data_IF_637598342759
#
_entry.id   IF_637598342759
#
_cell.length_a   1.000
_cell.length_b   1.000
_cell.length_c   1.000
_cell.angle_alpha   90.00
_cell.angle_beta   90.00
_cell.angle_gamma   90.00
#
_symmetry.space_group_name_H-M   'P 1'
#
loop_
_entity.id
_entity.type
_entity.pdbx_description
1 polymer ?
#
# COMPACT_ATOMS: atom_id res chain seq x y z
N UNK A 1 -34.55 -24.33 -36.82
CA UNK A 1 -34.25 -24.29 -38.42
C UNK A 1 -32.46 -24.02 -38.02
N UNK A 2 -31.62 -24.66 -37.34
CA UNK A 2 -30.67 -25.13 -38.70
C UNK A 2 -29.82 -24.41 -39.25
N UNK A 3 -28.63 -24.06 -38.88
CA UNK A 3 -27.35 -25.28 -38.95
C UNK A 3 -26.12 -24.55 -38.88
N UNK A 4 -25.38 -25.46 -38.16
CA UNK A 4 -24.09 -25.88 -38.41
C UNK A 4 -22.90 -24.85 -38.65
N UNK A 5 -21.52 -25.35 -37.47
CA UNK A 5 -20.54 -26.07 -37.82
C UNK A 5 -19.64 -25.74 -38.92
N UNK A 6 -18.01 -25.69 -38.33
CA UNK A 6 -17.20 -26.14 -39.10
C UNK A 6 -15.98 -25.22 -38.95
N UNK A 7 -15.26 -25.84 -37.63
CA UNK A 7 -13.90 -27.02 -37.68
C UNK A 7 -12.84 -26.59 -38.77
N UNK A 8 -11.76 -26.87 -37.46
CA UNK A 8 -11.05 -27.63 -37.52
C UNK A 8 -9.35 -27.72 -38.47
N UNK A 9 -8.77 -27.60 -36.91
CA UNK A 9 -7.23 -28.47 -37.55
C UNK A 9 -5.71 -27.43 -38.28
N UNK A 10 -4.92 -27.77 -37.95
CA UNK A 10 -3.93 -28.05 -38.02
C UNK A 10 -2.43 -27.42 -37.20
N UNK A 11 -1.85 -28.02 -36.58
CA UNK A 11 -1.39 -29.51 -36.61
C UNK A 11 0.06 -29.04 -36.92
N UNK A 12 1.16 -29.37 -36.32
CA UNK A 12 2.79 -29.83 -36.29
C UNK A 12 3.87 -28.70 -36.97
N UNK A 13 5.06 -28.79 -36.68
CA UNK A 13 6.25 -28.57 -36.66
C UNK A 13 7.70 -28.06 -35.73
N UNK A 14 7.51 -28.97 -34.93
CA UNK A 14 9.12 -30.48 -34.51
C UNK A 14 9.70 -29.78 -35.16
N UNK A 15 11.28 -30.22 -34.48
CA UNK A 15 12.50 -29.73 -34.67
C UNK A 15 13.70 -29.06 -35.24
N UNK A 16 14.19 -28.96 -35.06
CA UNK A 16 16.41 -28.67 -34.68
C UNK A 16 16.64 -28.30 -33.66
N UNK A 17 17.23 -28.60 -32.87
CA UNK A 17 18.37 -29.86 -32.61
C UNK A 17 19.68 -29.01 -32.71
N UNK A 18 20.54 -29.18 -31.93
CA UNK A 18 21.92 -29.08 -31.99
C UNK A 18 22.96 -27.94 -31.81
N UNK A 19 23.82 -27.88 -31.02
CA UNK A 19 25.48 -28.21 -31.13
C UNK A 19 26.09 -26.82 -30.40
N UNK A 20 26.86 -26.85 -29.85
CA UNK A 20 27.96 -26.95 -29.69
C UNK A 20 29.08 -26.53 -28.07
N UNK A 21 29.25 -27.37 -27.25
CA UNK A 21 30.09 -28.03 -26.48
C UNK A 21 31.44 -26.33 -26.78
N UNK A 22 31.70 -26.17 -25.41
CA UNK A 22 32.88 -25.26 -25.73
C UNK A 22 33.65 -25.40 -24.26
N UNK A 23 34.23 -26.23 -23.94
CA UNK A 23 35.45 -26.31 -22.85
C UNK A 23 36.76 -25.46 -22.78
N UNK A 24 37.26 -24.81 -21.63
CA UNK A 24 38.43 -24.77 -22.03
C UNK A 24 38.47 -24.11 -20.40
N UNK A 25 39.56 -25.17 -20.12
CA UNK A 25 40.30 -25.49 -18.75
C UNK A 25 41.51 -25.00 -19.07
N UNK A 26 41.98 -24.04 -17.63
CA UNK A 26 43.33 -23.85 -18.16
C UNK A 26 43.96 -23.64 -16.60
N UNK A 27 44.57 -24.53 -16.41
CA UNK A 27 45.06 -25.14 -14.59
C UNK A 27 46.53 -23.41 -14.85
N UNK A 28 47.11 -23.11 -13.48
CA UNK A 28 47.98 -22.16 -13.17
C UNK A 28 48.59 -22.51 -11.87
N UNK A 29 49.22 -23.85 -11.59
CA UNK A 29 50.04 -23.90 -10.25
C UNK A 29 50.88 -23.10 -10.38
N UNK A 30 51.27 -22.34 -8.86
CA UNK A 30 52.73 -22.23 -8.34
C UNK A 30 52.95 -22.45 -7.11
N UNK A 31 53.90 -23.69 -7.21
CA UNK A 31 54.80 -23.87 -6.24
C UNK A 31 55.82 -22.74 -5.48
N UNK A 32 55.83 -22.91 -3.77
CA UNK A 32 57.00 -23.51 -2.93
C UNK A 32 57.17 -22.76 -2.02
N UNK A 33 57.34 -22.74 -0.53
CA UNK A 33 58.94 -22.92 -0.41
C UNK A 33 59.01 -23.01 1.41
N UNK A 34 59.25 -24.69 1.50
CA UNK A 34 59.52 -25.01 2.99
C UNK A 34 60.59 -24.26 3.36
N UNK A 35 60.37 -24.12 4.41
CA UNK A 35 61.96 -23.89 5.87
C UNK A 35 61.76 -23.83 6.70
N UNK A 36 62.32 -25.42 6.88
CA UNK A 36 62.50 -26.15 8.06
C UNK A 36 63.91 -25.80 8.92
N UNK A 37 63.46 -25.56 10.56
CA UNK A 37 64.18 -24.85 11.02
C UNK A 37 63.85 -25.49 12.60
N UNK A 38 64.81 -26.60 12.77
CA UNK A 38 64.92 -27.42 14.18
C UNK A 38 65.93 -27.07 14.87
N UNK A 39 65.17 -26.98 16.41
CA UNK A 39 66.32 -26.91 17.36
C UNK A 39 65.54 -26.40 18.70
N UNK A 40 65.62 -27.69 19.99
CA UNK A 40 66.08 -27.96 20.97
C UNK A 40 64.79 -27.29 22.01
N UNK A 41 64.49 -28.42 22.66
CA UNK A 41 64.06 -28.58 24.14
C UNK A 41 64.77 -28.11 25.15
N UNK A 42 64.57 -27.23 26.35
CA UNK A 42 64.04 -28.24 27.58
C UNK A 42 63.24 -28.05 28.14
N UNK A 43 62.96 -29.20 29.08
CA UNK A 43 61.59 -29.45 29.93
C UNK A 43 61.69 -28.09 31.12
N UNK A 44 60.49 -27.45 31.84
CA UNK A 44 60.28 -27.53 32.52
C UNK A 44 58.67 -27.42 33.01
N UNK A 45 58.30 -28.89 33.78
CA UNK A 45 56.80 -28.78 34.33
C UNK A 45 56.56 -27.11 35.85
N UNK A 46 55.62 -26.78 35.12
CA UNK A 46 55.19 -25.93 35.80
C UNK A 46 53.37 -26.05 35.68
N UNK A 47 52.51 -26.44 37.03
CA UNK A 47 50.72 -27.03 36.19
C UNK A 47 50.48 -25.04 36.39
N UNK A 48 49.75 -24.92 34.93
CA UNK A 48 48.50 -23.63 34.93
C UNK A 48 47.16 -24.30 35.17
N UNK A 49 46.56 -23.87 36.14
CA UNK A 49 44.88 -24.44 36.24
C UNK A 49 44.47 -23.68 34.85
N UNK A 50 43.72 -24.63 33.97
CA UNK A 50 42.98 -24.95 33.11
C UNK A 50 41.83 -23.61 33.27
N UNK A 51 41.98 -21.87 33.03
CA UNK A 51 40.65 -21.67 33.03
C UNK A 51 39.83 -21.87 31.79
N UNK A 52 38.82 -22.95 31.83
CA UNK A 52 37.86 -22.68 31.03
C UNK A 52 37.19 -21.25 30.40
N UNK A 53 37.72 -20.46 29.26
CA UNK A 53 36.75 -19.76 29.23
C UNK A 53 35.91 -20.27 28.01
N UNK A 54 34.30 -20.28 28.84
CA UNK A 54 33.51 -20.65 28.52
C UNK A 54 33.21 -19.53 27.75
N UNK A 55 33.47 -19.58 26.08
CA UNK A 55 33.31 -18.59 24.99
C UNK A 55 31.72 -18.71 24.79
N UNK A 56 31.28 -17.84 25.62
CA UNK A 56 29.63 -17.44 25.88
C UNK A 56 29.15 -17.08 24.33
N UNK A 57 28.82 -18.30 23.31
CA UNK A 57 28.05 -17.72 21.97
C UNK A 57 27.29 -16.53 22.28
N UNK A 58 27.77 -15.16 21.74
CA UNK A 58 26.82 -14.17 22.19
C UNK A 58 26.37 -14.34 20.84
N UNK A 59 24.59 -14.63 21.63
CA UNK A 59 23.60 -14.87 19.92
C UNK A 59 23.78 -13.59 19.60
N UNK A 60 24.38 -13.28 18.37
CA UNK A 60 24.37 -12.23 17.62
C UNK A 60 22.97 -11.47 16.61
N UNK A 61 22.08 -11.14 18.45
CA UNK A 61 21.07 -10.65 17.64
C UNK A 61 20.98 -9.48 16.83
N UNK A 62 20.20 -9.81 15.76
CA UNK A 62 19.85 -8.54 15.06
C UNK A 62 19.67 -7.28 15.42
N UNK A 63 20.95 -6.04 14.99
CA UNK A 63 20.91 -4.24 15.91
C UNK A 63 19.42 -3.75 16.35
N UNK A 64 18.92 -3.85 17.55
CA UNK A 64 17.79 -3.20 17.92
C UNK A 64 16.40 -4.13 18.07
N UNK A 65 16.72 -5.52 18.00
CA UNK A 65 16.16 -6.54 18.48
C UNK A 65 16.47 -7.56 19.79
N UNK A 66 15.54 -8.09 20.60
CA UNK A 66 14.17 -7.96 20.51
C UNK A 66 13.68 -6.42 20.28
N UNK A 67 12.46 -6.69 19.80
CA UNK A 67 11.73 -5.26 19.88
C UNK A 67 9.93 -5.32 20.24
N UNK A 68 9.18 -4.42 20.85
CA UNK A 68 8.17 -4.33 20.44
C UNK A 68 7.12 -3.47 19.38
N UNK A 69 6.79 -3.49 19.45
CA UNK A 69 6.08 -2.15 18.33
C UNK A 69 4.28 -2.30 18.49
N UNK A 70 3.87 -1.00 19.16
CA UNK A 70 2.36 -0.88 19.30
C UNK A 70 1.20 -1.15 18.13
N UNK A 71 0.34 -1.70 17.88
CA UNK A 71 -0.37 -1.92 16.79
C UNK A 71 -1.61 -0.15 16.87
N UNK A 72 -2.11 -0.13 15.90
CA UNK A 72 -3.43 0.67 16.02
C UNK A 72 -4.43 0.18 16.89
N UNK A 73 -4.74 -0.60 17.74
CA UNK A 73 -5.81 -1.11 18.88
C UNK A 73 -4.86 -1.11 20.14
N UNK A 74 -3.68 -0.68 20.17
CA UNK A 74 -2.92 -0.32 21.37
C UNK A 74 -2.33 -2.31 21.92
N UNK A 75 -2.37 -2.54 20.80
CA UNK A 75 -1.68 -4.31 20.89
C UNK A 75 -0.15 -4.31 20.99
N UNK A 76 0.47 -4.54 22.20
CA UNK A 76 1.87 -4.90 21.44
C UNK A 76 2.45 -6.23 20.98
N UNK A 77 3.21 -6.14 19.72
CA UNK A 77 3.75 -7.18 19.28
C UNK A 77 5.43 -7.05 19.76
N UNK A 78 5.83 -8.27 20.38
CA UNK A 78 7.45 -8.33 20.25
C UNK A 78 7.60 -9.49 19.69
N UNK A 79 8.85 -8.86 18.21
CA UNK A 79 9.48 -9.67 17.34
C UNK A 79 11.22 -10.44 18.33
N UNK A 80 11.81 -11.14 18.50
CA UNK A 80 13.06 -11.49 18.60
C UNK A 80 13.46 -11.28 17.23
N UNK A 81 13.59 -11.10 16.32
CA UNK A 81 14.22 -10.64 14.50
C UNK A 81 13.35 -9.98 13.84
N UNK A 82 13.77 -9.15 13.01
CA UNK A 82 13.49 -8.79 11.91
C UNK A 82 12.07 -9.77 10.80
N UNK A 83 11.13 -9.26 11.03
CA UNK A 83 10.28 -10.17 10.32
C UNK A 83 10.39 -10.12 8.56
N UNK A 84 10.39 -11.49 8.53
CA UNK A 84 10.38 -12.02 7.15
C UNK A 84 9.89 -12.69 6.35
N UNK A 85 9.26 -13.22 7.49
CA UNK A 85 7.63 -13.38 6.27
C UNK A 85 6.41 -13.19 6.82
N UNK A 86 6.29 -12.45 5.97
CA UNK A 86 4.72 -11.27 6.56
C UNK A 86 3.66 -11.75 5.06
N UNK A 87 2.41 -11.34 5.45
CA UNK A 87 0.93 -11.33 5.02
C UNK A 87 0.56 -9.89 5.15
N UNK A 88 -0.22 -9.49 4.06
CA UNK A 88 -0.66 -8.72 4.17
C UNK A 88 -2.23 -8.88 3.86
N UNK A 89 -2.99 -8.42 4.42
CA UNK A 89 -4.70 -8.69 4.25
C UNK A 89 -5.32 -7.13 3.83
N UNK A 90 -4.55 -6.22 3.15
CA UNK A 90 -5.17 -5.41 2.26
C UNK A 90 -3.77 -4.86 1.37
N UNK A 91 -4.76 -4.02 -0.11
CA UNK A 91 -3.35 -3.35 -0.46
C UNK A 91 -2.80 -1.92 -0.08
N UNK A 92 -3.27 -1.13 0.34
CA UNK A 92 -1.72 -0.20 1.19
C UNK A 92 -1.22 -0.63 1.80
N UNK A 93 -1.26 -1.92 2.52
CA UNK A 93 -0.48 -2.47 3.36
C UNK A 93 0.66 -3.01 2.70
N UNK A 94 0.57 -4.03 1.42
CA UNK A 94 1.26 -4.39 0.73
C UNK A 94 2.32 -3.39 0.12
N UNK A 95 1.77 -2.14 -0.18
CA UNK A 95 2.32 -1.11 -1.00
C UNK A 95 3.00 -0.18 0.15
N UNK A 96 2.85 -0.37 1.19
CA UNK A 96 3.64 0.25 2.50
C UNK A 96 5.24 -0.59 2.37
N UNK A 97 4.57 -2.45 2.61
CA UNK A 97 6.16 -3.23 2.54
C UNK A 97 7.16 -3.17 1.77
N UNK A 98 6.11 -2.87 0.21
CA UNK A 98 6.72 -2.47 -1.46
C UNK A 98 7.74 -1.24 -1.42
N UNK A 99 7.30 -0.32 -0.44
CA UNK A 99 7.82 1.41 -0.60
C UNK A 99 9.27 0.92 0.27
N UNK A 100 8.68 0.27 1.51
CA UNK A 100 9.89 -0.19 2.03
C UNK A 100 11.21 -1.02 1.82
N UNK A 101 11.19 -1.46 0.17
CA UNK A 101 11.78 -2.24 -0.49
C UNK A 101 11.96 -4.32 0.12
N UNK A 102 10.77 -4.64 0.80
CA UNK A 102 10.68 -5.48 1.65
C UNK A 102 9.58 -6.35 0.72
N UNK A 103 8.80 -5.89 -0.52
CA UNK A 103 8.51 -7.00 -1.51
C UNK A 103 8.67 -8.64 -1.00
N UNK A 104 9.96 -8.78 -1.07
CA UNK A 104 10.83 -10.26 -1.28
C UNK A 104 10.25 -11.15 0.13
N UNK A 105 10.04 -10.52 1.49
CA UNK A 105 9.11 -10.53 2.49
C UNK A 105 7.95 -11.29 2.37
N UNK A 106 7.27 -10.88 1.26
CA UNK A 106 5.54 -11.05 1.38
C UNK A 106 5.72 -12.46 1.01
N UNK A 107 4.96 -13.14 1.89
CA UNK A 107 4.50 -14.76 1.87
C UNK A 107 3.45 -14.61 0.77
N UNK A 108 2.57 -14.19 1.19
CA UNK A 108 1.19 -13.93 0.20
C UNK A 108 0.55 -12.45 0.77
N UNK A 109 -0.30 -12.27 0.20
CA UNK A 109 -1.79 -10.91 -0.26
C UNK A 109 -3.00 -11.37 -0.48
N UNK A 110 -3.42 -10.24 -0.58
CA UNK A 110 -4.92 -9.71 -1.12
C UNK A 110 -5.07 -9.91 -2.40
N UNK A 111 -5.80 -10.19 -3.29
CA UNK A 111 -6.66 -10.46 -4.83
C UNK A 111 -6.42 -9.00 -5.29
N UNK A 112 -6.58 -8.05 -4.01
CA UNK A 112 -6.21 -6.46 -4.98
C UNK A 112 -5.35 -6.02 -4.61
N UNK A 113 -4.04 -6.68 -4.28
CA UNK A 113 -2.58 -6.21 -4.14
C UNK A 113 -2.47 -6.09 -5.41
N UNK A 114 -2.36 -5.26 -6.54
CA UNK A 114 -1.77 -4.79 -7.50
C UNK A 114 -0.51 -4.00 -7.90
N UNK A 115 -0.28 -2.95 -6.86
CA UNK A 115 1.05 -2.10 -7.10
C UNK A 115 1.89 -2.78 -6.00
N UNK A 116 2.90 -2.34 -6.40
CA UNK A 116 3.65 -2.25 -7.43
C UNK A 116 3.33 -3.40 -8.19
N UNK A 117 3.91 -3.58 -9.84
CA UNK A 117 3.60 -4.47 -10.62
C UNK A 117 3.96 -5.47 -10.03
N UNK A 118 5.17 -5.88 -9.58
CA UNK A 118 5.99 -6.95 -8.71
C UNK A 118 5.02 -7.51 -7.57
N UNK A 119 3.94 -6.97 -7.01
CA UNK A 119 2.92 -7.52 -6.20
C UNK A 119 2.15 -8.52 -7.03
N UNK A 120 1.54 -8.68 -8.47
CA UNK A 120 1.17 -9.13 -8.54
C UNK A 120 1.61 -11.24 -8.99
N UNK A 121 2.62 -11.10 -8.05
CA UNK A 121 2.97 -12.32 -8.32
C UNK A 121 3.58 -12.85 -7.31
N UNK A 122 2.95 -11.95 -5.82
CA UNK A 122 3.26 -12.53 -4.89
C UNK A 122 1.96 -13.80 -4.59
N UNK A 123 1.80 -14.67 -3.92
CA UNK A 123 0.80 -15.98 -3.33
C UNK A 123 -0.77 -14.92 -3.07
N UNK A 124 -1.29 -15.76 -3.41
CA UNK A 124 -2.93 -14.29 -3.22
C UNK A 124 -3.61 -15.48 -1.98
N UNK A 125 -4.08 -14.89 -0.77
CA UNK A 125 -5.23 -15.74 0.42
C UNK A 125 -6.24 -15.04 0.07
N UNK A 126 -7.01 -14.97 -0.86
CA UNK A 126 -8.75 -14.18 -1.33
C UNK A 126 -8.36 -12.73 -0.75
N UNK A 127 -9.60 -12.07 -0.79
CA UNK A 127 -10.18 -10.98 -0.92
C UNK A 127 -10.47 -10.41 0.53
N UNK A 128 -11.12 -8.51 0.78
CA UNK A 128 -12.21 -8.89 1.71
C UNK A 128 -13.10 -9.14 2.32
N UNK A 129 -13.95 -10.05 1.25
CA UNK A 129 -15.09 -10.91 1.06
C UNK A 129 -15.09 -12.32 2.52
N UNK A 130 -14.03 -12.77 1.58
CA UNK A 130 -13.13 -14.18 2.16
C UNK A 130 -11.61 -14.04 1.82
N UNK A 131 -11.37 -14.79 3.29
CA UNK A 131 -10.04 -15.34 3.23
C UNK A 131 -9.70 -16.94 3.36
N UNK A 132 -8.55 -16.90 2.78
CA UNK A 132 -8.14 -18.53 3.19
C UNK A 132 -6.87 -18.78 4.22
N UNK A 133 -8.31 -19.05 5.40
CA UNK A 133 -7.57 -19.32 6.59
C UNK A 133 -7.06 -20.00 6.35
N UNK A 134 -6.69 -21.48 5.94
CA UNK A 134 -6.06 -22.75 6.16
C UNK A 134 -4.82 -22.27 5.03
N UNK A 135 -4.60 -21.78 4.04
CA UNK A 135 -3.53 -21.43 3.35
C UNK A 135 -2.61 -20.36 4.06
N UNK A 136 -3.46 -19.59 4.75
CA UNK A 136 -2.39 -18.25 5.47
C UNK A 136 -1.61 -19.08 6.84
N UNK A 137 -2.61 -19.67 7.78
CA UNK A 137 -1.91 -20.85 8.73
C UNK A 137 -0.77 -21.48 8.01
N UNK A 138 -1.31 -22.05 7.10
CA UNK A 138 0.37 -23.31 6.42
C UNK A 138 1.09 -22.45 6.21
N UNK A 139 1.39 -21.31 5.78
CA UNK A 139 2.40 -19.99 5.49
C UNK A 139 3.21 -19.84 6.21
N UNK A 140 3.21 -19.96 7.90
CA UNK A 140 3.17 -19.64 8.99
C UNK A 140 4.11 -18.39 9.31
N UNK A 141 3.29 -17.11 8.51
CA UNK A 141 3.74 -15.76 8.89
C UNK A 141 4.13 -15.36 9.86
N UNK A 142 5.57 -14.88 10.08
CA UNK A 142 6.10 -14.38 11.84
C UNK A 142 4.84 -13.23 11.76
N UNK A 143 4.41 -12.50 11.17
CA UNK A 143 3.68 -11.14 11.20
C UNK A 143 2.08 -11.08 10.24
N UNK A 144 0.85 -10.87 10.03
CA UNK A 144 0.25 -10.44 9.40
C UNK A 144 -0.67 -9.34 9.68
N UNK A 145 -0.07 -8.36 9.04
CA UNK A 145 -0.62 -6.94 8.78
C UNK A 145 -1.92 -6.84 8.23
N UNK A 146 -2.98 -5.98 9.32
CA UNK A 146 -4.15 -6.24 8.91
C UNK A 146 -4.95 -4.68 9.03
N UNK A 147 -6.14 -4.61 8.17
CA UNK A 147 -6.64 -3.54 8.28
C UNK A 147 -8.19 -3.58 8.82
N UNK A 148 -8.78 -2.93 8.83
CA UNK A 148 -10.03 -3.61 9.99
C UNK A 148 -11.17 -4.03 9.18
N UNK A 149 -10.91 -3.50 7.43
CA UNK A 149 -12.14 -4.18 6.26
C UNK A 149 -11.14 -4.90 5.49
N UNK A 150 -9.87 -5.90 6.04
CA UNK A 150 -9.44 -6.85 5.26
C UNK A 150 -9.64 -7.86 5.37
N UNK A 151 -10.56 -8.01 6.46
CA UNK A 151 -10.99 -9.42 6.74
C UNK A 151 -12.27 -9.29 7.31
N UNK A 152 -13.17 -10.44 7.61
CA UNK A 152 -14.40 -10.43 8.82
C UNK A 152 -13.58 -10.23 10.35
N UNK A 153 -14.03 -9.62 11.89
CA UNK A 153 -13.38 -9.73 12.57
C UNK A 153 -14.14 -11.25 13.22
N UNK A 154 -14.86 -11.79 12.43
CA UNK A 154 -14.66 -13.62 12.83
C UNK A 154 -13.39 -14.19 12.60
N UNK A 155 -12.78 -13.85 11.01
CA UNK A 155 -11.38 -14.31 10.48
C UNK A 155 -10.42 -14.35 11.39
N UNK A 156 -9.77 -12.72 11.70
CA UNK A 156 -9.29 -11.87 12.86
C UNK A 156 -9.14 -12.91 13.92
N UNK A 157 -10.51 -13.19 14.30
CA UNK A 157 -10.25 -13.76 15.81
C UNK A 157 -9.67 -15.58 15.49
N UNK A 158 -10.11 -16.11 14.36
CA UNK A 158 -9.88 -17.35 14.11
C UNK A 158 -8.58 -17.45 13.72
N UNK A 159 -7.67 -16.56 13.24
CA UNK A 159 -6.10 -16.45 13.25
C UNK A 159 -5.61 -16.23 14.54
N UNK A 160 -5.86 -15.24 15.42
CA UNK A 160 -5.49 -15.37 16.29
C UNK A 160 -5.42 -16.44 17.36
N UNK A 161 -6.98 -17.09 17.35
CA UNK A 161 -6.86 -18.28 18.22
C UNK A 161 -5.94 -19.59 17.09
N UNK A 162 -5.96 -19.08 16.01
CA UNK A 162 -4.49 -20.38 15.76
C UNK A 162 -3.10 -19.94 15.90
N UNK A 163 -2.81 -18.61 16.65
CA UNK A 163 -1.64 -18.19 17.64
C UNK A 163 -0.36 -17.08 16.11
N UNK A 164 -1.46 -16.93 14.98
CA UNK A 164 -0.74 -16.10 14.44
C UNK A 164 -0.39 -14.33 14.91
N UNK A 165 0.09 -13.76 14.94
CA UNK A 165 0.81 -12.78 14.98
C UNK A 165 -0.24 -11.81 14.16
N UNK A 166 -1.17 -10.84 14.28
CA UNK A 166 -1.89 -9.94 13.86
C UNK A 166 -1.57 -8.93 14.50
N UNK A 167 -1.08 -7.68 13.33
CA UNK A 167 -0.96 -6.16 13.68
C UNK A 167 -1.16 -5.02 12.79
N UNK A 168 -2.27 -4.55 13.43
CA UNK A 168 -3.39 -3.63 12.85
C UNK A 168 -2.31 -1.81 12.74
N UNK A 169 -2.91 -1.92 11.30
CA UNK A 169 -1.96 -0.68 10.97
C UNK A 169 -3.61 -0.13 9.96
N UNK A 170 -3.94 1.03 10.58
CA UNK A 170 -4.91 1.40 10.35
C UNK A 170 -4.94 3.00 10.19
N UNK A 171 -4.07 3.84 9.37
CA UNK A 171 -4.19 5.21 9.31
C UNK A 171 -5.25 5.74 8.97
N UNK A 172 -6.09 6.61 9.76
CA UNK A 172 -7.87 7.08 9.25
C UNK A 172 -7.50 8.29 9.27
N UNK A 173 -6.64 8.99 9.29
CA UNK A 173 -6.05 10.37 8.73
C UNK A 173 -4.98 10.90 7.71
N UNK A 174 -5.20 11.90 6.80
CA UNK A 174 -4.11 11.86 5.66
C UNK A 174 -2.32 11.89 7.13
N UNK A 175 -2.23 12.82 8.14
CA UNK A 175 -1.17 12.57 9.01
C UNK A 175 -0.55 11.76 9.46
N UNK A 176 -1.36 10.64 9.58
CA UNK A 176 -1.37 9.25 10.47
C UNK A 176 -0.70 8.16 9.34
N UNK A 177 -0.76 8.34 7.95
CA UNK A 177 0.17 7.59 7.00
C UNK A 177 1.26 7.76 7.19
N UNK A 178 2.25 8.82 7.30
CA UNK A 178 3.93 8.71 7.24
C UNK A 178 3.51 7.55 8.82
N UNK A 179 3.08 7.67 9.41
CA UNK A 179 3.61 7.01 11.10
C UNK A 179 3.02 5.49 10.97
N UNK A 180 1.98 5.07 10.27
CA UNK A 180 2.26 4.20 9.89
C UNK A 180 3.33 3.20 8.81
N UNK A 181 3.50 4.15 7.86
CA UNK A 181 4.87 3.87 7.19
C UNK A 181 6.43 3.70 8.04
N UNK A 182 6.47 4.18 9.37
CA UNK A 182 7.28 3.62 10.40
C UNK A 182 6.93 3.00 10.89
N UNK A 183 6.18 2.60 11.59
CA UNK A 183 5.27 1.63 12.60
C UNK A 183 5.85 -0.23 11.77
N UNK A 184 5.72 0.13 10.68
CA UNK A 184 5.74 -1.28 9.43
C UNK A 184 7.18 -1.39 8.91
N UNK A 185 7.74 -0.26 9.00
CA UNK A 185 9.35 -0.46 8.73
C UNK A 185 10.32 -0.96 10.47
N UNK A 186 9.76 -0.58 11.55
CA UNK A 186 10.06 -0.78 12.79
C UNK A 186 9.63 -2.74 12.80
N UNK A 187 8.73 -3.19 12.35
CA UNK A 187 8.66 -4.86 12.38
C UNK A 187 9.37 -5.77 11.41
N UNK A 188 9.90 -4.50 10.87
CA UNK A 188 11.05 -4.83 9.39
C UNK A 188 12.43 -4.80 9.59
N UNK A 189 12.67 -3.89 10.90
CA UNK A 189 13.81 -3.61 11.01
C UNK A 189 14.80 -2.56 10.35
N UNK A 190 13.78 -2.07 9.14
CA UNK A 190 14.07 -1.09 8.27
C UNK A 190 14.21 0.56 8.90
N UNK A 191 14.10 1.00 9.95
CA UNK A 191 13.95 2.13 10.60
C UNK A 191 14.73 3.40 9.70
N UNK A 192 15.88 3.28 9.44
CA UNK A 192 16.11 4.28 8.74
C UNK A 192 15.66 4.89 7.28
N UNK A 193 15.29 3.61 6.35
CA UNK A 193 14.26 3.59 5.51
C UNK A 193 13.06 4.04 5.96
N UNK A 194 12.44 3.61 6.53
CA UNK A 194 10.83 4.52 7.20
C UNK A 194 10.89 5.73 7.14
N UNK A 195 11.77 6.24 8.34
CA UNK A 195 11.53 7.61 8.37
C UNK A 195 12.29 8.15 7.33
N UNK A 196 12.95 8.03 6.47
CA UNK A 196 13.46 8.71 4.66
C UNK A 196 12.33 8.53 4.19
N UNK A 197 11.14 7.60 3.86
CA UNK A 197 9.83 7.39 3.18
C UNK A 197 8.72 8.13 4.34
N UNK A 198 8.62 7.99 5.27
CA UNK A 198 7.64 9.36 6.15
C UNK A 198 8.13 10.49 5.62
N UNK A 199 8.96 11.02 6.06
CA UNK A 199 10.00 12.36 5.77
C UNK A 199 9.64 12.86 4.38
N UNK A 200 10.17 12.13 3.54
CA UNK A 200 9.71 12.46 1.98
C UNK A 200 7.32 12.90 1.98
N UNK A 201 7.40 12.09 2.62
CA UNK A 201 5.80 12.00 2.14
C UNK A 201 5.09 13.30 3.08
N UNK A 202 5.64 13.33 4.17
CA UNK A 202 4.78 14.98 5.14
C UNK A 202 5.73 15.88 4.42
N UNK A 203 6.79 15.78 3.58
CA UNK A 203 7.18 17.08 2.75
C UNK A 203 6.11 17.58 1.60
N UNK A 204 6.27 16.17 0.60
CA UNK A 204 5.51 16.50 -0.31
C UNK A 204 3.91 16.85 0.12
N UNK A 205 3.03 16.32 0.78
CA UNK A 205 1.52 16.80 1.55
C UNK A 205 1.89 18.18 2.33
N UNK A 206 3.30 18.76 3.02
CA UNK A 206 3.01 20.08 3.52
C UNK A 206 3.20 20.73 1.78
N UNK A 207 4.19 20.61 0.80
CA UNK A 207 3.99 21.47 -0.49
C UNK A 207 3.01 21.75 -1.22
N UNK A 208 1.97 20.56 -1.22
CA UNK A 208 0.58 20.59 -1.43
C UNK A 208 -0.02 21.49 -1.02
N UNK A 209 0.04 21.78 0.25
CA UNK A 209 -0.36 23.08 1.32
C UNK A 209 -0.39 24.03 0.90
N UNK A 210 1.09 24.08 0.73
CA UNK A 210 1.22 25.63 1.10
C UNK A 210 1.49 26.12 -0.61
N UNK A 211 1.51 25.34 -1.81
CA UNK A 211 0.84 25.94 -3.01
C UNK A 211 -0.34 26.34 -3.09
N UNK A 212 -1.33 26.16 -1.96
CA UNK A 212 -2.43 26.71 -2.11
C UNK A 212 -2.24 27.80 -2.10
N UNK A 213 -3.53 29.29 -2.84
CA UNK A 213 -3.31 30.44 -2.40
C UNK A 213 -3.76 30.28 -0.97
N UNK A 214 -3.71 31.51 0.13
CA UNK A 214 -4.72 31.67 1.49
C UNK A 214 -5.57 32.03 0.99
N UNK A 215 -5.87 33.05 0.31
CA UNK A 215 -7.17 33.72 0.29
C UNK A 215 -7.97 33.47 -1.03
N UNK A 216 -7.62 31.73 -1.54
CA UNK A 216 -8.94 31.64 -2.17
C UNK A 216 -10.06 30.73 -1.45
N UNK A 217 -11.05 31.56 -2.13
CA UNK A 217 -12.78 30.46 -1.14
C UNK A 217 -12.73 28.81 -1.45
N UNK A 218 -12.97 28.39 -0.57
CA UNK A 218 -13.00 27.07 -0.89
C UNK A 218 -13.69 26.75 -1.56
N UNK A 219 -13.77 25.60 -2.21
CA UNK A 219 -14.52 25.00 -3.37
C UNK A 219 -15.17 24.07 -2.47
N UNK A 220 -16.86 24.05 -3.11
CA UNK A 220 -17.53 23.32 -2.29
C UNK A 220 -17.58 21.56 -2.96
N UNK A 221 -17.23 20.30 -2.73
CA UNK A 221 -17.20 19.13 -2.82
C UNK A 221 -17.95 18.23 -2.42
N UNK A 222 -18.99 17.21 -3.22
CA UNK A 222 -19.64 16.38 -3.41
C UNK A 222 -18.50 15.28 -3.74
N UNK A 223 -18.24 14.42 -3.01
CA UNK A 223 -17.78 13.42 -3.04
C UNK A 223 -18.19 12.35 -3.16
N UNK A 224 -18.42 11.43 -4.62
CA UNK A 224 -19.60 10.35 -4.55
C UNK A 224 -18.23 9.07 -4.60
N UNK A 225 -19.08 8.07 -3.46
CA UNK A 225 -18.40 6.88 -3.45
C UNK A 225 -18.94 5.75 -4.04
N UNK A 226 -20.74 6.16 -3.94
CA UNK A 226 -21.37 5.27 -4.50
C UNK A 226 -22.34 5.71 -5.57
N UNK A 227 -22.89 5.34 -6.51
CA UNK A 227 -23.73 5.99 -7.20
C UNK A 227 -25.49 5.35 -6.79
N UNK A 228 -25.73 4.09 -6.29
CA UNK A 228 -26.37 3.31 -6.10
C UNK A 228 -26.09 2.15 -4.82
N UNK A 229 -26.55 2.66 -3.98
CA UNK A 229 -27.00 3.67 -3.65
C UNK A 229 -25.91 5.11 -3.36
N UNK A 230 -26.47 6.33 -3.54
CA UNK A 230 -25.37 6.95 -3.70
C UNK A 230 -25.10 7.45 -1.80
N UNK A 231 -23.67 7.62 -2.39
CA UNK A 231 -23.14 7.40 -1.05
C UNK A 231 -21.88 8.48 -0.77
N UNK A 232 -21.66 9.03 0.24
CA UNK A 232 -20.43 9.87 0.48
C UNK A 232 -19.72 9.85 1.46
N UNK A 233 -18.60 10.60 1.79
CA UNK A 233 -17.86 10.61 2.61
C UNK A 233 -17.83 11.76 3.64
N UNK A 234 -17.42 11.56 5.28
CA UNK A 234 -17.18 12.88 5.67
C UNK A 234 -15.70 13.34 6.08
N UNK A 235 -16.12 14.51 6.68
CA UNK A 235 -14.47 14.61 7.24
C UNK A 235 -13.56 14.08 8.31
N UNK A 236 -13.80 12.96 8.66
CA UNK A 236 -13.68 11.98 9.56
C UNK A 236 -12.62 11.15 8.74
N UNK A 237 -12.68 10.92 7.24
CA UNK A 237 -12.54 10.03 6.59
C UNK A 237 -11.44 10.60 5.55
N UNK A 238 -10.21 9.74 5.55
CA UNK A 238 -8.44 10.18 4.33
C UNK A 238 -9.29 10.95 3.73
N UNK A 239 -9.89 10.74 2.55
CA UNK A 239 -9.96 11.75 1.63
C UNK A 239 -11.00 13.22 2.43
N UNK A 240 -11.58 13.06 2.78
CA UNK A 240 -12.08 14.45 4.00
C UNK A 240 -10.99 15.12 3.74
N UNK A 241 -9.44 14.76 4.68
CA UNK A 241 -8.42 15.17 4.94
C UNK A 241 -7.67 15.99 3.43
N UNK A 242 -8.13 14.75 2.33
CA UNK A 242 -7.61 15.45 1.04
C UNK A 242 -7.93 16.20 0.43
N UNK A 243 -9.12 16.71 0.92
CA UNK A 243 -10.50 17.68 0.18
C UNK A 243 -9.97 18.87 0.88
N UNK A 244 -9.66 19.01 2.43
CA UNK A 244 -9.18 20.20 2.53
C UNK A 244 -8.18 20.33 2.57
N UNK A 245 -7.00 19.40 2.22
CA UNK A 245 -5.46 19.65 2.20
C UNK A 245 -6.00 20.73 0.51
N UNK A 246 -6.12 20.21 -0.38
CA UNK A 246 -6.45 21.07 -1.77
C UNK A 246 -7.52 22.44 -1.70
N UNK A 247 -7.83 22.87 -0.39
CA UNK A 247 -8.78 23.82 -0.09
C UNK A 247 -10.13 23.43 -0.37
N UNK A 248 -11.04 22.53 -0.57
CA UNK A 248 -11.85 21.99 -0.53
C UNK A 248 -12.96 21.74 0.52
N UNK A 249 -14.63 22.40 0.67
CA UNK A 249 -14.90 22.05 1.79
C UNK A 249 -15.92 21.14 1.05
N UNK A 250 -16.16 19.94 1.85
CA UNK A 250 -16.96 18.58 2.05
C UNK A 250 -18.67 18.94 2.13
N UNK A 251 -19.36 18.81 1.51
CA UNK A 251 -20.46 19.56 1.51
C UNK A 251 -21.84 18.59 2.62
N UNK A 252 -20.80 17.78 3.15
CA UNK A 252 -21.92 16.64 3.67
C UNK A 252 -20.51 15.95 4.74
N UNK A 253 -19.35 16.90 5.04
CA UNK A 253 -18.24 16.60 6.07
C UNK A 253 -18.72 16.26 7.48
N UNK A 254 -20.00 17.35 7.73
CA UNK A 254 -20.16 16.86 9.62
C UNK A 254 -21.42 15.69 9.69
N UNK A 255 -21.75 14.91 8.26
CA UNK A 255 -22.23 13.87 9.15
C UNK A 255 -21.77 12.95 9.83
N UNK A 256 -22.56 12.20 10.80
CA UNK A 256 -21.89 11.04 11.51
C UNK A 256 -21.35 10.23 10.75
N UNK A 257 -21.91 9.35 9.82
CA UNK A 257 -20.96 8.12 9.61
C UNK A 257 -19.97 8.69 8.59
N UNK A 258 -18.64 7.41 8.67
CA UNK A 258 -17.69 7.57 7.92
C UNK A 258 -17.84 7.94 6.34
N UNK A 259 -18.49 6.91 6.00
CA UNK A 259 -19.33 7.01 4.55
C UNK A 259 -20.81 6.81 4.88
N UNK A 260 -22.01 8.01 4.96
CA UNK A 260 -22.81 8.39 4.57
C UNK A 260 -24.12 7.44 3.39
N UNK A 261 -25.14 7.22 3.36
CA UNK A 261 -26.00 7.44 2.33
C UNK A 261 -26.33 8.42 2.33
N UNK A 262 -27.01 9.23 1.49
CA UNK A 262 -27.56 10.65 0.99
C UNK A 262 -28.32 10.42 -0.33
N UNK A 263 -29.79 11.07 -0.21
CA UNK A 263 -30.65 11.29 -1.42
C UNK A 263 -30.13 12.16 -2.51
N UNK A 264 -30.53 12.07 -3.60
CA UNK A 264 -29.67 12.96 -4.45
C UNK A 264 -30.89 14.67 -4.59
N UNK A 265 -31.83 14.49 -3.75
CA UNK A 265 -32.44 15.61 -3.18
C UNK A 265 -31.15 16.71 -2.49
N UNK A 266 -30.72 15.83 -1.39
CA UNK A 266 -30.33 16.63 -0.36
C UNK A 266 -28.94 16.95 -1.29
N UNK A 267 -27.93 16.07 -2.40
CA UNK A 267 -27.05 16.55 -2.86
C UNK A 267 -26.96 17.57 -3.50
N UNK A 268 -28.50 17.73 -4.17
CA UNK A 268 -29.05 19.18 -4.76
C UNK A 268 -28.91 20.83 -4.35
N UNK A 269 -29.56 19.71 -2.49
CA UNK A 269 -29.81 21.20 -1.99
C UNK A 269 -28.40 21.54 -1.22
N UNK A 270 -27.62 20.53 -1.38
CA UNK A 270 -25.68 21.00 -0.83
C UNK A 270 -25.16 21.74 -1.93
N UNK A 271 -25.55 21.56 -2.92
CA UNK A 271 -25.28 22.97 -4.04
C UNK A 271 -23.50 23.08 -4.23
N UNK A 272 -22.86 21.44 -4.33
CA UNK A 272 -21.74 21.56 -4.09
C UNK A 272 -21.59 22.18 -5.74
N UNK A 273 -20.31 22.80 -5.90
CA UNK A 273 -19.66 23.09 -7.38
C UNK A 273 -19.05 22.14 -7.75
N UNK A 274 -18.28 20.96 -7.07
CA UNK A 274 -17.62 20.05 -8.12
C UNK A 274 -18.55 18.60 -7.72
N UNK A 275 -18.58 17.79 -8.22
CA UNK A 275 -18.30 16.33 -8.12
C UNK A 275 -17.64 15.82 -8.41
N UNK A 276 -16.86 14.77 -7.47
CA UNK A 276 -15.70 13.71 -7.68
C UNK A 276 -15.70 12.73 -7.29
N UNK A 277 -15.06 11.61 -7.94
CA UNK A 277 -15.46 9.93 -7.83
C UNK A 277 -14.29 9.58 -7.98
N UNK A 278 -13.59 8.33 -7.67
CA UNK A 278 -12.71 7.33 -7.94
C UNK A 278 -12.83 6.52 -9.14
N UNK A 279 -11.92 6.26 -9.82
CA UNK A 279 -12.25 5.17 -10.74
C UNK A 279 -12.10 4.32 -10.63
N UNK A 280 -12.78 2.97 -11.02
CA UNK A 280 -12.64 1.67 -10.53
C UNK A 280 -11.87 1.19 -11.40
N UNK A 281 -11.46 1.34 -12.25
CA UNK A 281 -10.96 0.85 -13.62
C UNK A 281 -9.57 0.89 -13.49
N UNK A 282 -8.83 1.10 -12.50
CA UNK A 282 -7.20 1.68 -12.80
C UNK A 282 -6.88 2.04 -13.74
N UNK A 283 -7.91 2.55 -14.79
CA UNK A 283 -7.42 3.04 -16.13
C UNK A 283 -7.30 4.61 -15.88
N UNK A 284 -5.79 4.84 -16.55
CA UNK A 284 -5.80 6.41 -16.82
C UNK A 284 -4.66 7.09 -16.20
N UNK A 285 -3.77 6.65 -15.79
CA UNK A 285 -2.57 7.47 -14.85
C UNK A 285 -3.15 8.25 -13.69
N UNK A 286 -2.14 8.83 -13.06
CA UNK A 286 -1.84 9.48 -11.53
C UNK A 286 -2.71 10.83 -12.26
N UNK A 287 -3.21 11.58 -12.67
CA UNK A 287 -4.12 12.55 -13.08
C UNK A 287 -5.73 12.16 -12.70
N UNK A 288 -6.13 13.50 -12.24
CA UNK A 288 -7.75 13.87 -11.93
C UNK A 288 -8.34 13.98 -13.98
N UNK A 289 -9.14 13.44 -14.01
CA UNK A 289 -9.72 13.94 -15.37
C UNK A 289 -11.23 14.15 -15.19
N UNK A 290 -11.59 15.43 -15.79
CA UNK A 290 -12.83 16.32 -16.50
C UNK A 290 -13.56 15.15 -17.37
N UNK A 291 -14.49 14.53 -16.51
CA UNK A 291 -15.33 13.26 -17.12
C UNK A 291 -16.73 13.29 -17.22
N UNK A 292 -17.28 14.46 -17.32
CA UNK A 292 -18.48 14.33 -17.45
C UNK A 292 -19.56 13.70 -18.37
N UNK A 293 -18.91 12.62 -19.23
CA UNK A 293 -19.59 11.56 -20.36
C UNK A 293 -19.14 10.30 -18.88
N UNK A 294 -18.58 10.07 -17.39
CA UNK A 294 -18.24 9.08 -17.13
C UNK A 294 -19.74 8.55 -16.44
N UNK A 295 -19.76 7.25 -16.56
CA UNK A 295 -20.55 6.27 -16.05
C UNK A 295 -21.18 7.00 -14.80
N UNK A 296 -19.96 6.89 -13.81
CA UNK A 296 -20.04 7.79 -12.57
C UNK A 296 -20.92 8.71 -12.62
N UNK A 297 -21.06 9.65 -13.30
CA UNK A 297 -21.93 10.67 -13.40
C UNK A 297 -23.67 10.64 -13.97
N UNK A 298 -23.75 9.33 -14.51
CA UNK A 298 -25.07 8.95 -15.21
C UNK A 298 -26.36 9.74 -14.81
N UNK A 299 -26.09 9.47 -13.38
CA UNK A 299 -27.39 9.98 -12.76
C UNK A 299 -27.50 11.30 -12.58
N UNK A 300 -26.62 12.21 -13.05
CA UNK A 300 -26.24 13.23 -12.50
C UNK A 300 -27.10 14.41 -13.73
N UNK A 301 -26.35 13.91 -14.92
CA UNK A 301 -27.09 14.58 -16.43
C UNK A 301 -28.28 15.08 -16.52
N UNK A 302 -29.24 14.58 -15.72
CA UNK A 302 -30.92 14.77 -16.15
C UNK A 302 -31.16 16.18 -15.35
N UNK A 303 -30.08 16.94 -14.48
CA UNK A 303 -30.19 17.52 -13.71
C UNK A 303 -29.49 19.09 -14.61
N UNK A 304 -29.58 19.68 -15.30
CA UNK A 304 -29.04 19.97 -16.57
C UNK A 304 -28.55 21.72 -15.86
N UNK A 305 -29.46 21.97 -14.79
CA UNK A 305 -29.06 23.20 -14.58
C UNK A 305 -28.38 23.21 -13.10
N UNK A 306 -27.98 21.96 -12.84
CA UNK A 306 -27.25 21.74 -11.68
C UNK A 306 -25.72 22.51 -11.61
N UNK A 307 -24.71 22.92 -10.96
CA UNK A 307 -23.54 23.60 -11.08
C UNK A 307 -22.60 22.45 -11.80
N UNK A 308 -22.46 21.74 -10.82
CA UNK A 308 -21.23 20.65 -11.33
C UNK A 308 -21.72 20.02 -13.05
N UNK A 309 -22.81 20.10 -13.34
CA UNK A 309 -23.13 19.26 -14.87
C UNK A 309 -23.08 20.29 -15.73
N UNK A 310 -24.05 21.74 -15.21
CA UNK A 310 -23.95 22.90 -16.48
C UNK A 310 -22.44 23.44 -17.06
N UNK A 311 -21.40 22.96 -15.61
CA UNK A 311 -19.95 23.76 -16.00
C UNK A 311 -18.99 22.71 -16.04
N UNK A 312 -19.90 21.39 -16.11
CA UNK A 312 -18.77 19.98 -16.60
C UNK A 312 -17.81 19.95 -15.23
N UNK A 313 -17.90 20.62 -13.99
CA UNK A 313 -17.07 20.08 -13.22
C UNK A 313 -17.24 19.07 -12.22
N UNK A 314 -17.02 18.11 -13.37
CA UNK A 314 -17.70 16.77 -12.86
C UNK A 314 -15.90 15.58 -13.36
N UNK A 315 -14.97 15.27 -12.24
CA UNK A 315 -13.60 14.80 -12.14
C UNK A 315 -14.33 12.94 -11.64
N UNK A 316 -13.34 12.30 -12.51
CA UNK A 316 -12.69 11.02 -11.93
C UNK A 316 -11.27 11.48 -11.31
N UNK A 317 -10.87 10.74 -10.24
CA UNK A 317 -10.01 10.57 -9.85
C UNK A 317 -8.86 9.44 -9.77
N UNK A 318 -7.86 8.95 -9.67
CA UNK A 318 -7.04 7.85 -9.34
C UNK A 318 -7.54 7.21 -8.92
N UNK A 319 -8.18 5.92 -8.50
CA UNK A 319 -9.02 5.33 -7.81
C UNK A 319 -8.20 4.72 -6.37
N UNK A 320 -7.01 4.05 -6.85
CA UNK A 320 -6.07 3.17 -6.07
C UNK A 320 -5.22 4.31 -5.19
N UNK A 321 -4.64 5.44 -5.90
CA UNK A 321 -4.14 6.23 -5.14
C UNK A 321 -4.66 7.27 -3.90
N UNK A 322 -6.24 7.32 -4.67
CA UNK A 322 -7.15 8.36 -3.34
C UNK A 322 -7.59 7.70 -2.52
N UNK A 323 -7.94 6.47 -2.57
CA UNK A 323 -8.68 5.24 -1.58
C UNK A 323 -7.74 4.70 -0.60
N UNK A 324 -6.56 4.58 -0.99
CA UNK A 324 -5.42 3.82 -0.36
C UNK A 324 -4.56 4.63 0.48
N UNK A 325 -4.76 4.25 2.29
CA UNK A 325 -3.62 4.97 2.84
C UNK A 325 -2.43 4.63 2.65
N UNK A 326 -1.85 4.46 1.92
CA UNK A 326 -0.71 4.50 1.81
C UNK A 326 0.33 5.22 1.00
N UNK A 327 1.27 5.07 0.80
CA UNK A 327 2.56 5.72 0.13
C UNK A 327 2.22 6.92 -0.86
N UNK A 328 1.23 6.13 -1.90
CA UNK A 328 0.64 6.65 -2.83
C UNK A 328 -0.65 8.00 -3.31
N UNK A 329 -0.79 8.13 -1.59
CA UNK A 329 -1.71 8.85 -1.60
C UNK A 329 -1.95 10.32 -2.03
N UNK A 330 -0.77 10.58 -2.07
CA UNK A 330 0.34 11.95 -2.32
C UNK A 330 -0.17 12.14 -3.73
N UNK A 331 -0.47 11.47 -4.40
CA UNK A 331 -0.63 11.25 -6.01
C UNK A 331 -2.21 11.72 -5.99
N UNK A 332 -2.57 10.88 -5.43
CA UNK A 332 -4.47 11.35 -5.29
C UNK A 332 -4.54 12.69 -4.70
N UNK A 333 -3.98 13.00 -4.16
CA UNK A 333 -4.28 14.45 -3.32
C UNK A 333 -3.39 15.16 -4.50
N UNK A 334 -2.37 14.91 -4.98
CA UNK A 334 -2.02 16.29 -6.53
C UNK A 334 -3.03 16.28 -7.42
N UNK A 335 -3.98 14.71 -7.89
CA UNK A 335 -4.73 14.80 -8.69
C UNK A 335 -5.87 15.16 -8.30
N UNK A 336 -6.66 15.72 -7.05
CA UNK A 336 -7.66 16.32 -6.62
C UNK A 336 -7.68 17.88 -6.48
N UNK A 337 -6.08 18.21 -5.91
CA UNK A 337 -6.04 19.50 -6.28
C UNK A 337 -5.95 20.34 -7.24
N UNK A 338 -5.60 19.46 -8.41
CA UNK A 338 -5.27 20.02 -9.76
C UNK A 338 -6.78 19.85 -10.00
N UNK A 339 -7.70 19.20 -9.40
CA UNK A 339 -9.03 19.57 -9.97
C UNK A 339 -9.83 20.21 -9.63
N UNK A 340 -9.76 21.14 -8.52
CA UNK A 340 -10.16 21.86 -7.54
C UNK A 340 -9.78 23.14 -7.59
N UNK A 341 -7.98 23.43 -8.72
CA UNK A 341 -7.51 24.51 -8.47
C UNK A 341 -8.02 24.91 -10.26
N UNK A 342 -8.07 23.89 -10.77
CA UNK A 342 -9.20 24.10 -12.22
C UNK A 342 -10.11 24.73 -12.22
N UNK A 343 -10.97 24.45 -10.88
CA UNK A 343 -12.65 24.92 -11.04
C UNK A 343 -12.79 26.10 -10.18
N UNK A 344 -11.42 26.84 -9.37
CA UNK A 344 -11.18 28.07 -8.83
C UNK A 344 -11.01 28.84 -10.24
N UNK A 345 -9.85 28.66 -10.94
CA UNK A 345 -9.73 29.41 -12.22
C UNK A 345 -10.64 29.48 -12.89
N UNK A 346 -11.62 28.71 -13.36
CA UNK A 346 -12.61 29.04 -13.99
C UNK A 346 -13.78 29.44 -13.67
N UNK A 347 -14.01 29.61 -12.20
CA UNK A 347 -15.04 30.24 -11.24
C UNK A 347 -14.42 31.84 -11.06
N UNK A 348 -13.10 32.58 -11.04
CA UNK A 348 -12.72 33.61 -11.00
C UNK A 348 -12.41 34.18 -12.69
N UNK A 349 -12.80 33.51 -13.59
CA UNK A 349 -12.61 33.55 -15.05
C UNK A 349 -14.00 34.32 -15.75
N UNK A 350 -15.28 33.46 -14.92
CA UNK A 350 -16.75 33.37 -15.62
C UNK A 350 -17.20 33.64 -14.27
N UNK A 351 -17.02 35.08 -13.40
CA UNK A 351 -18.19 35.55 -11.99
C UNK A 351 -19.76 35.59 -12.43
#
# INVERSE_FOLDING_TARGET
>A
MSGRRGGVLGLLGLLGLMGHIGLVALAGAVRGIACLVLAARPRAWHGALGLAVVAGTASGGEPGFPRTVVDDDGRALTLAAPARRIVTIAPNLTEIVADLGALDRLVATVDTSNHPSAARTVPRIGDHQRLDLERLIALRPEVVLVWTHGGTERELEALRRAGLALFKVEPMRLDEVPGAIEKVARLLGLDAVGRGRAAALREALAALRAARPAAAAPVDVFYQVWAEPLMTITDRQLIGDVIALCGGRNVFGALAPLVPQVSTEAALRARPEAILAAREDGSGGPAARRAPQDRAFAAWRRFADFTPVRRGWLYTLPGDEITRAGPRIVDGARAMCSALDEVRREREARP
#
